data_IF_841107840525
#
_entry.id   IF_841107840525
#
_cell.length_a   1.000
_cell.length_b   1.000
_cell.length_c   1.000
_cell.angle_alpha   90.00
_cell.angle_beta   90.00
_cell.angle_gamma   90.00
#
_symmetry.space_group_name_H-M   'P 1'
#
loop_
_entity.id
_entity.type
_entity.pdbx_description
1 polymer ?
#
# COMPACT_ATOMS: atom_id res chain seq x y z
N UNK A 1 -11.42 -35.40 9.11
CA UNK A 1 -11.48 -33.90 9.33
C UNK A 1 -10.58 -34.40 7.29
N UNK A 2 -10.73 -32.43 6.74
CA UNK A 2 -10.08 -32.54 5.85
C UNK A 2 -9.79 -30.71 6.05
N UNK A 3 -8.20 -30.74 5.66
CA UNK A 3 -7.76 -29.04 6.24
C UNK A 3 -7.35 -28.29 5.10
N UNK A 4 -7.07 -27.59 5.08
CA UNK A 4 -6.33 -26.83 4.28
C UNK A 4 -5.64 -25.82 4.97
N UNK A 5 -4.19 -25.48 3.70
CA UNK A 5 -3.13 -24.32 4.40
C UNK A 5 -3.50 -22.76 3.54
N UNK A 6 -3.64 -21.75 4.06
CA UNK A 6 -3.46 -20.83 3.25
C UNK A 6 -2.24 -19.91 3.70
N UNK A 7 -1.98 -19.34 2.38
CA UNK A 7 -1.01 -18.72 2.39
C UNK A 7 -0.66 -16.97 2.08
N UNK A 8 0.08 -16.33 2.84
CA UNK A 8 -0.07 -14.88 2.23
C UNK A 8 1.21 -14.19 2.36
N UNK A 9 0.81 -13.71 0.65
CA UNK A 9 2.58 -13.66 0.52
C UNK A 9 2.32 -11.99 0.25
N UNK A 10 3.49 -10.92 0.83
CA UNK A 10 3.65 -9.85 0.81
C UNK A 10 4.79 -8.80 0.09
N UNK A 11 5.52 -9.73 -0.75
CA UNK A 11 6.50 -9.44 -1.13
C UNK A 11 7.50 -10.06 -0.92
N UNK A 12 8.08 -9.77 0.75
CA UNK A 12 8.78 -9.19 1.29
C UNK A 12 8.80 -10.58 2.54
N UNK A 13 7.88 -11.18 2.88
CA UNK A 13 7.71 -11.95 3.72
C UNK A 13 5.83 -12.81 3.25
N UNK A 14 6.51 -14.21 3.67
CA UNK A 14 4.92 -14.70 3.64
C UNK A 14 4.75 -15.22 4.99
N UNK A 15 3.55 -15.20 5.28
CA UNK A 15 2.75 -15.70 6.33
C UNK A 15 2.04 -16.98 5.94
N UNK A 16 2.21 -17.95 6.52
CA UNK A 16 1.65 -19.66 6.89
C UNK A 16 0.29 -19.88 7.74
N UNK A 17 -0.69 -20.20 7.63
CA UNK A 17 -1.57 -20.33 8.37
C UNK A 17 -2.12 -21.71 8.18
N UNK A 18 -1.43 -22.76 8.57
CA UNK A 18 -1.94 -24.17 8.59
C UNK A 18 -2.90 -24.75 9.16
N UNK A 19 -3.66 -25.94 9.11
CA UNK A 19 -4.17 -26.88 9.78
C UNK A 19 -6.05 -26.59 10.04
N UNK A 20 -6.48 -25.41 8.55
CA UNK A 20 -7.43 -24.86 8.78
C UNK A 20 -8.78 -25.47 8.09
N UNK A 21 -9.82 -25.27 8.94
CA UNK A 21 -10.89 -25.98 7.89
C UNK A 21 -11.23 -26.03 6.47
N UNK A 22 -11.21 -26.69 5.81
CA UNK A 22 -11.21 -26.16 4.40
C UNK A 22 -12.48 -26.10 3.70
N UNK A 23 -13.56 -26.36 4.43
CA UNK A 23 -15.21 -25.25 4.29
C UNK A 23 -15.00 -24.13 4.89
N UNK A 24 -14.20 -23.37 5.36
CA UNK A 24 -14.42 -22.01 6.25
C UNK A 24 -13.42 -21.15 5.04
N UNK A 25 -11.72 -21.79 4.28
CA UNK A 25 -11.00 -21.32 4.06
C UNK A 25 -10.93 -20.63 3.07
N UNK A 26 -12.31 -21.01 2.18
CA UNK A 26 -12.68 -19.89 0.85
C UNK A 26 -13.06 -18.84 1.25
N UNK A 27 -13.60 -18.80 2.43
CA UNK A 27 -14.86 -17.59 2.90
C UNK A 27 -14.01 -16.50 3.36
N UNK A 28 -12.59 -16.83 4.38
CA UNK A 28 -11.82 -16.68 4.71
C UNK A 28 -10.66 -15.74 3.64
N UNK A 29 -10.41 -16.65 3.08
CA UNK A 29 -9.52 -15.96 1.44
C UNK A 29 -10.44 -15.09 0.81
N UNK A 30 -11.66 -14.48 0.39
CA UNK A 30 -12.57 -13.99 -0.10
C UNK A 30 -12.73 -12.48 0.84
N UNK A 31 -12.73 -12.90 2.32
CA UNK A 31 -13.22 -11.52 3.04
C UNK A 31 -11.57 -10.68 3.14
N UNK A 32 -10.18 -11.49 4.13
CA UNK A 32 -9.24 -10.93 3.57
C UNK A 32 -8.89 -10.14 2.39
N UNK A 33 -8.81 -10.83 1.22
CA UNK A 33 -9.05 -10.06 -0.17
C UNK A 33 -9.61 -8.52 -0.11
N UNK A 34 -11.04 -9.01 0.17
CA UNK A 34 -11.45 -7.34 0.38
C UNK A 34 -11.17 -6.47 1.16
N UNK A 35 -10.63 -6.64 2.43
CA UNK A 35 -10.26 -6.01 3.50
C UNK A 35 -8.91 -5.33 2.89
N UNK A 36 -7.70 -6.02 2.22
CA UNK A 36 -6.81 -5.40 1.52
C UNK A 36 -7.18 -4.35 0.25
N UNK A 37 -7.39 -4.99 -0.33
CA UNK A 37 -7.87 -4.11 -1.26
C UNK A 37 -8.76 -2.80 -1.35
N UNK A 38 -9.50 -2.73 0.21
CA UNK A 38 -10.26 -1.39 0.79
C UNK A 38 -8.78 -0.79 1.31
N UNK A 39 -7.61 -1.38 2.26
CA UNK A 39 -6.95 -1.16 2.99
C UNK A 39 -5.95 -0.33 2.29
N UNK A 40 -5.44 -0.67 0.97
CA UNK A 40 -4.94 0.08 0.30
C UNK A 40 -4.65 1.40 -0.13
N UNK A 41 -5.71 1.83 0.10
CA UNK A 41 -6.29 3.70 0.00
C UNK A 41 -5.60 4.35 1.14
N UNK A 42 -5.16 3.54 2.34
CA UNK A 42 -4.61 4.00 3.39
C UNK A 42 -3.39 4.26 4.13
N UNK A 43 -2.44 3.11 3.51
CA UNK A 43 -1.30 3.72 3.97
C UNK A 43 0.06 3.61 3.09
N UNK A 44 0.19 5.10 1.77
CA UNK A 44 1.59 4.87 1.81
C UNK A 44 2.19 5.85 2.78
N UNK A 45 3.21 4.71 3.59
CA UNK A 45 4.78 5.59 3.65
C UNK A 45 5.07 5.67 2.37
N UNK A 46 4.47 6.96 1.48
CA UNK A 46 5.24 7.42 0.56
C UNK A 46 6.68 7.64 0.71
N UNK A 47 7.86 7.09 -0.15
CA UNK A 47 8.96 7.38 0.05
C UNK A 47 9.10 9.38 -0.16
N UNK A 48 10.11 9.72 0.24
CA UNK A 48 10.33 11.50 0.25
C UNK A 48 10.49 11.37 -1.23
N UNK A 49 11.03 10.71 -1.96
CA UNK A 49 11.15 10.27 -3.63
C UNK A 49 9.91 10.28 -4.06
N UNK A 50 8.81 9.75 -3.57
CA UNK A 50 7.65 9.73 -4.19
C UNK A 50 6.91 10.76 -4.08
N UNK A 51 7.35 11.51 -3.11
CA UNK A 51 6.26 12.99 -2.63
C UNK A 51 7.14 13.75 -3.58
N UNK A 52 8.22 13.36 -3.66
CA UNK A 52 8.72 14.52 -4.57
C UNK A 52 8.37 14.73 -5.97
N UNK A 53 8.41 13.28 -6.38
CA UNK A 53 7.77 12.96 -7.61
C UNK A 53 6.47 13.86 -7.86
N UNK A 54 5.57 13.77 -7.14
CA UNK A 54 4.30 13.59 -7.33
C UNK A 54 4.17 15.38 -7.35
N UNK A 55 4.57 16.16 -6.56
CA UNK A 55 5.26 17.63 -6.78
C UNK A 55 5.84 18.00 -8.15
N UNK A 56 6.39 17.23 -8.22
CA UNK A 56 6.73 17.27 -9.99
C UNK A 56 5.97 17.11 -10.75
N UNK A 57 5.16 16.07 -10.94
CA UNK A 57 3.91 16.32 -11.62
C UNK A 57 2.84 17.26 -11.66
N UNK A 58 2.92 17.33 -10.57
CA UNK A 58 1.77 18.79 -10.35
C UNK A 58 2.43 20.28 -10.67
N UNK A 59 3.38 20.46 -10.91
CA UNK A 59 4.02 21.34 -10.96
C UNK A 59 4.33 21.36 -12.94
N UNK A 60 4.12 20.48 -13.31
CA UNK A 60 4.43 20.04 -15.07
C UNK A 60 3.00 20.02 -15.30
N UNK A 61 2.29 19.86 -14.51
CA UNK A 61 0.53 19.88 -15.17
C UNK A 61 0.25 21.55 -14.51
N UNK A 62 0.59 22.58 -14.05
CA UNK A 62 1.08 23.46 -14.42
C UNK A 62 -0.33 23.81 -12.90
N UNK A 63 -0.84 22.75 -11.74
CA UNK A 63 -1.08 22.85 -10.38
C UNK A 63 -0.41 23.45 -9.59
N UNK A 64 0.90 23.59 -9.42
CA UNK A 64 1.72 24.39 -8.95
C UNK A 64 2.65 25.05 -10.01
N UNK A 65 2.85 26.09 -9.04
CA UNK A 65 3.82 27.33 -9.67
C UNK A 65 5.39 26.62 -9.17
N UNK A 66 6.36 27.23 -9.50
CA UNK A 66 8.03 26.76 -9.24
C UNK A 66 8.22 27.05 -7.98
N UNK A 67 7.78 28.26 -7.41
CA UNK A 67 8.14 28.81 -6.14
C UNK A 67 7.27 28.27 -5.24
N UNK A 68 5.83 27.25 -5.17
CA UNK A 68 5.33 26.71 -4.51
C UNK A 68 5.92 24.99 -4.02
N UNK A 69 6.58 24.94 -5.61
CA UNK A 69 7.11 23.30 -5.45
C UNK A 69 8.62 23.43 -4.69
N UNK A 70 9.20 24.36 -5.06
CA UNK A 70 11.11 24.44 -4.30
C UNK A 70 10.26 24.57 -2.59
N UNK A 71 9.08 25.33 -2.28
CA UNK A 71 9.05 25.37 -0.62
C UNK A 71 8.61 23.82 -0.44
N UNK A 72 7.81 23.21 -0.95
CA UNK A 72 7.67 22.19 -0.29
C UNK A 72 8.41 20.78 -0.38
N UNK A 73 9.42 21.15 -1.95
CA UNK A 73 10.68 20.60 -1.30
C UNK A 73 11.68 20.80 -0.38
N UNK A 74 12.04 21.94 -0.15
CA UNK A 74 12.41 22.22 1.24
C UNK A 74 11.75 21.68 2.10
N UNK A 75 10.72 21.65 2.46
CA UNK A 75 9.39 21.17 4.05
C UNK A 75 9.65 19.90 3.68
N UNK A 76 9.73 19.56 3.17
CA UNK A 76 9.62 17.46 2.97
C UNK A 76 11.33 17.22 3.23
N UNK A 77 12.17 17.72 2.82
CA UNK A 77 13.94 17.54 2.84
C UNK A 77 13.91 17.42 4.09
N UNK A 78 13.98 18.67 5.14
CA UNK A 78 14.18 19.19 6.32
C UNK A 78 13.25 18.28 7.19
N UNK A 79 12.35 17.47 7.13
CA UNK A 79 11.30 16.64 7.76
C UNK A 79 12.30 15.49 8.54
#
# INVERSE_FOLDING_TARGET
MVFAEIRIDNGMKTTEIVNVNKHFAPIFVKKLKEVTSNNIKSVSESSIADELLKYKELLESGLLTQYEFDEQKQKLLNK
#
